data_IF_545238923670
#
_entry.id   IF_545238923670
#
_cell.length_a   1.000
_cell.length_b   1.000
_cell.length_c   1.000
_cell.angle_alpha   90.00
_cell.angle_beta   90.00
_cell.angle_gamma   90.00
#
_symmetry.space_group_name_H-M   'P 1'
#
loop_
_entity.id
_entity.type
_entity.pdbx_description
1 polymer ?
#
# COMPACT_ATOMS: atom_id res chain seq x y z
N UNK A 1 -1.17 44.61 10.92
CA UNK A 1 -0.73 43.60 10.67
C UNK A 1 -1.68 42.38 10.26
N UNK A 2 -3.00 41.95 9.30
CA UNK A 2 -3.84 41.13 10.13
C UNK A 2 -3.31 39.88 9.83
N UNK A 3 -3.24 38.85 10.85
CA UNK A 3 -2.90 37.40 10.93
C UNK A 3 -4.28 36.95 10.24
N UNK A 4 -4.14 35.63 9.28
CA UNK A 4 -5.23 35.51 8.78
C UNK A 4 -5.83 35.13 9.88
N UNK A 5 -7.23 34.99 9.92
CA UNK A 5 -8.41 33.75 10.64
C UNK A 5 -8.05 32.51 11.42
N UNK A 6 -7.30 31.90 10.29
CA UNK A 6 -7.04 30.53 11.24
C UNK A 6 -5.60 30.50 12.01
N UNK A 7 -4.61 31.69 12.07
CA UNK A 7 -3.74 31.83 12.90
C UNK A 7 -3.80 32.32 14.42
N UNK A 8 -5.52 32.81 14.58
CA UNK A 8 -6.01 33.68 15.60
C UNK A 8 -6.38 32.99 16.91
N UNK A 9 -6.23 31.59 16.96
CA UNK A 9 -5.62 30.35 17.96
C UNK A 9 -4.35 30.51 18.27
N UNK A 10 -3.67 31.10 19.25
CA UNK A 10 -2.54 30.57 20.23
C UNK A 10 -2.23 29.31 20.15
N UNK A 11 -1.17 28.95 19.53
CA UNK A 11 -0.91 27.11 19.70
C UNK A 11 -0.86 27.62 20.91
N UNK A 12 -1.30 26.39 21.87
CA UNK A 12 -1.41 25.66 22.99
C UNK A 12 0.57 25.95 23.81
N UNK A 13 1.34 26.75 23.98
CA UNK A 13 2.37 27.10 24.28
C UNK A 13 2.44 26.14 25.88
N UNK A 14 3.56 24.66 25.99
CA UNK A 14 3.36 24.12 27.24
C UNK A 14 2.52 23.11 27.83
N UNK A 15 1.36 22.97 27.04
CA UNK A 15 -0.19 22.10 27.74
C UNK A 15 -0.02 20.83 26.92
N UNK A 16 0.91 20.67 25.82
CA UNK A 16 0.98 19.24 24.58
C UNK A 16 1.94 18.21 25.66
N UNK A 17 1.03 17.39 26.29
CA UNK A 17 2.02 16.27 27.00
C UNK A 17 2.39 15.30 25.71
N UNK A 18 2.75 15.36 24.72
CA UNK A 18 2.86 14.59 23.58
C UNK A 18 1.78 13.42 23.74
N UNK A 19 2.32 12.84 22.63
CA UNK A 19 1.39 11.60 22.14
C UNK A 19 1.30 10.21 23.11
N UNK A 20 0.85 10.45 24.38
CA UNK A 20 0.95 9.54 25.42
C UNK A 20 -0.38 8.17 25.30
N UNK A 21 -0.31 7.31 25.95
CA UNK A 21 -1.36 6.38 26.30
C UNK A 21 -1.75 5.72 24.65
N UNK A 22 -3.15 6.14 24.39
CA UNK A 22 -3.89 5.59 22.69
C UNK A 22 -3.01 6.69 22.03
N UNK A 23 -2.84 7.57 21.60
CA UNK A 23 -2.18 8.23 20.69
C UNK A 23 -0.73 7.73 20.63
N UNK A 24 -0.32 7.04 21.79
CA UNK A 24 1.19 6.06 20.90
C UNK A 24 1.08 5.26 20.21
N UNK A 25 0.02 4.48 19.63
CA UNK A 25 -0.42 4.19 19.06
C UNK A 25 -0.36 4.72 17.34
N UNK A 26 -0.85 5.98 17.31
CA UNK A 26 -0.75 6.57 15.99
C UNK A 26 -0.01 7.11 15.89
N UNK A 27 1.16 7.37 17.09
CA UNK A 27 2.37 8.17 16.79
C UNK A 27 3.27 6.61 15.88
N UNK A 28 3.13 5.68 16.60
CA UNK A 28 3.67 4.17 16.32
C UNK A 28 3.42 3.96 14.50
N UNK A 29 1.91 4.19 14.50
CA UNK A 29 1.21 3.93 13.06
C UNK A 29 2.08 4.92 11.63
N UNK A 30 2.55 6.15 12.11
CA UNK A 30 3.65 6.87 11.41
C UNK A 30 4.95 6.09 10.88
N UNK A 31 5.44 5.04 11.46
CA UNK A 31 6.46 4.22 10.97
C UNK A 31 6.71 2.78 10.45
N UNK A 32 5.16 2.74 10.10
CA UNK A 32 4.31 1.62 9.73
C UNK A 32 4.32 1.80 7.79
N UNK A 33 4.30 3.10 7.43
CA UNK A 33 4.62 3.39 6.28
C UNK A 33 5.99 2.48 5.76
N UNK A 34 7.35 2.83 6.34
CA UNK A 34 8.48 2.40 6.21
C UNK A 34 8.15 0.57 6.07
N UNK A 35 7.84 0.18 6.56
CA UNK A 35 7.37 -1.05 6.98
C UNK A 35 6.42 -1.56 5.50
N UNK A 36 5.64 -1.11 5.30
CA UNK A 36 4.73 -1.37 4.20
C UNK A 36 5.40 -1.22 3.00
N UNK A 37 6.20 -0.12 2.56
CA UNK A 37 7.32 0.23 1.26
C UNK A 37 8.27 -1.03 1.21
N UNK A 38 8.46 -1.64 2.53
CA UNK A 38 9.26 -2.65 2.34
C UNK A 38 8.72 -3.95 1.70
N UNK A 39 7.41 -4.41 2.74
CA UNK A 39 6.35 -5.18 2.34
C UNK A 39 5.92 -5.45 0.75
N UNK A 40 5.80 -4.01 0.23
CA UNK A 40 5.16 -4.56 -1.04
C UNK A 40 6.00 -5.21 -2.04
N UNK A 41 7.28 -4.82 -2.03
CA UNK A 41 8.38 -6.02 -2.92
C UNK A 41 8.44 -7.58 -2.93
N UNK A 42 7.78 -7.62 -1.16
CA UNK A 42 7.40 -8.70 -1.10
C UNK A 42 6.66 -9.50 -1.59
N UNK A 43 5.36 -9.39 -0.99
CA UNK A 43 3.91 -9.56 -2.19
C UNK A 43 4.22 -9.38 -3.21
N UNK A 44 4.55 -8.81 -3.83
CA UNK A 44 4.65 -8.30 -5.83
C UNK A 44 5.23 -9.80 -5.97
N UNK A 45 6.36 -10.01 -5.01
CA UNK A 45 7.15 -11.16 -5.82
C UNK A 45 6.35 -12.47 -5.52
N UNK A 46 5.32 -12.59 -4.68
CA UNK A 46 4.29 -13.76 -4.15
C UNK A 46 3.28 -13.55 -5.44
N UNK A 47 3.04 -12.77 -6.14
CA UNK A 47 2.05 -13.00 -6.87
C UNK A 47 3.28 -13.18 -8.49
N UNK A 48 4.18 -13.10 -8.42
CA UNK A 48 4.62 -13.53 -9.57
C UNK A 48 5.37 -14.96 -8.86
N UNK A 49 5.34 -15.03 -8.11
CA UNK A 49 5.71 -16.47 -7.83
C UNK A 49 4.26 -17.41 -8.19
N UNK A 50 3.16 -17.10 -7.78
CA UNK A 50 2.13 -17.89 -8.08
C UNK A 50 1.94 -17.63 -9.74
N UNK A 51 2.35 -16.93 -10.54
CA UNK A 51 2.00 -17.10 -11.66
C UNK A 51 3.02 -18.15 -12.48
N UNK A 52 4.32 -18.61 -12.11
CA UNK A 52 5.04 -19.85 -12.35
C UNK A 52 4.53 -20.83 -11.59
N UNK A 53 4.52 -22.00 -12.25
CA UNK A 53 3.71 -23.19 -12.28
C UNK A 53 5.02 -24.15 -12.67
N UNK A 54 5.31 -24.85 -11.66
CA UNK A 54 6.67 -25.87 -11.26
C UNK A 54 5.91 -27.65 -11.03
N UNK A 55 6.12 -28.50 -11.92
CA UNK A 55 5.78 -29.42 -11.68
C UNK A 55 6.99 -30.46 -11.04
N UNK A 56 6.98 -31.05 -9.82
CA UNK A 56 8.16 -31.39 -9.11
C UNK A 56 8.28 -32.81 -9.86
N UNK A 57 7.75 -33.63 -10.49
CA UNK A 57 8.33 -35.12 -11.06
C UNK A 57 8.71 -34.90 -12.86
N UNK A 58 8.57 -34.17 -13.51
CA UNK A 58 8.50 -33.78 -14.93
C UNK A 58 9.83 -32.91 -15.03
N UNK A 59 9.60 -31.96 -14.10
CA UNK A 59 10.46 -30.25 -13.77
C UNK A 59 10.17 -30.12 -15.03
N UNK A 60 8.95 -30.03 -15.41
CA UNK A 60 8.58 -28.70 -16.36
C UNK A 60 7.94 -27.51 -15.65
N UNK A 61 8.78 -26.30 -16.80
CA UNK A 61 7.91 -25.15 -16.25
C UNK A 61 6.81 -24.59 -17.25
N UNK A 62 6.13 -23.88 -16.82
CA UNK A 62 4.78 -23.44 -17.17
C UNK A 62 4.33 -22.22 -17.23
N UNK A 63 3.63 -20.93 -17.34
CA UNK A 63 3.30 -20.15 -16.82
C UNK A 63 1.39 -20.45 -16.45
N UNK A 64 0.80 -19.84 -16.08
CA UNK A 64 -0.55 -20.02 -15.71
C UNK A 64 -1.26 -18.64 -14.69
N UNK A 65 -2.13 -18.58 -14.49
CA UNK A 65 -3.34 -17.91 -14.10
C UNK A 65 -4.23 -18.86 -13.03
N UNK A 66 -4.13 -19.04 -11.80
CA UNK A 66 -5.40 -19.46 -10.81
C UNK A 66 -6.07 -18.53 -10.61
N UNK A 67 -7.56 -18.77 -9.89
CA UNK A 67 -7.83 -18.00 -8.83
C UNK A 67 -6.68 -17.59 -7.84
N UNK A 68 -6.38 -18.17 -6.99
CA UNK A 68 -5.31 -17.66 -6.05
C UNK A 68 -3.82 -16.88 -6.59
N UNK A 69 -3.56 -16.56 -7.88
CA UNK A 69 -2.95 -15.61 -8.25
C UNK A 69 -3.72 -14.09 -8.67
N UNK A 70 -4.45 -14.25 -8.78
CA UNK A 70 -5.86 -13.02 -9.16
C UNK A 70 -6.49 -12.48 -7.35
N UNK A 71 -5.95 -13.43 -6.51
CA UNK A 71 -6.54 -12.63 -5.22
C UNK A 71 -5.08 -12.29 -4.81
N UNK A 72 -3.69 -12.83 -4.53
CA UNK A 72 -2.70 -12.01 -4.45
C UNK A 72 -2.65 -10.81 -5.01
N UNK A 73 -3.02 -10.53 -6.64
CA UNK A 73 -2.70 -9.33 -7.04
C UNK A 73 -3.85 -8.29 -6.72
N UNK A 74 -5.02 -8.39 -6.37
CA UNK A 74 -5.57 -7.86 -5.86
C UNK A 74 -5.61 -7.36 -4.34
N UNK A 75 -4.89 -8.22 -3.91
CA UNK A 75 -3.92 -8.08 -2.34
C UNK A 75 -2.95 -6.87 -2.54
N UNK A 76 -1.87 -7.32 -3.42
CA UNK A 76 -0.75 -6.30 -3.72
C UNK A 76 -1.07 -4.78 -4.15
N UNK A 77 -2.30 -5.20 -4.79
CA UNK A 77 -2.84 -3.70 -5.45
C UNK A 77 -3.51 -2.83 -4.74
N UNK A 78 -4.42 -3.57 -3.92
CA UNK A 78 -5.08 -2.68 -2.75
C UNK A 78 -4.36 -2.04 -1.89
N UNK A 79 -3.45 -2.86 -0.98
CA UNK A 79 -2.31 -2.57 0.17
C UNK A 79 -1.82 -1.46 -0.75
N UNK A 80 -1.16 -1.53 -2.21
CA UNK A 80 -0.06 -0.04 -2.97
C UNK A 80 -1.17 0.67 -2.44
N UNK A 81 -1.83 0.97 -3.18
CA UNK A 81 -3.06 1.80 -3.05
C UNK A 81 -3.11 2.64 -1.46
N UNK A 82 -3.37 1.95 -0.58
CA UNK A 82 -3.53 2.41 0.79
C UNK A 82 -2.03 3.15 0.83
N UNK A 83 -0.88 2.40 0.76
CA UNK A 83 0.27 2.97 1.33
C UNK A 83 0.68 4.14 0.35
N UNK A 84 0.65 4.04 -1.24
CA UNK A 84 1.13 5.13 -1.91
C UNK A 84 0.23 6.49 -1.45
N UNK A 85 -1.68 6.20 -0.97
CA UNK A 85 -2.22 7.08 -0.60
C UNK A 85 -2.23 7.45 0.67
N UNK A 86 -0.99 6.81 1.37
CA UNK A 86 -0.85 7.69 3.09
C UNK A 86 -0.64 9.17 2.66
N UNK A 87 -1.10 10.03 4.06
CA UNK A 87 -0.36 11.24 3.76
C UNK A 87 0.87 11.43 4.36
N UNK A 88 1.30 10.33 4.98
CA UNK A 88 2.88 10.34 5.36
C UNK A 88 3.97 9.73 4.03
N UNK A 89 3.12 9.46 3.16
CA UNK A 89 4.31 8.99 1.66
C UNK A 89 4.25 9.88 0.91
N UNK A 90 3.08 10.38 0.86
CA UNK A 90 2.63 12.35 0.25
C UNK A 90 3.89 13.00 0.63
N UNK A 91 4.25 13.09 1.86
CA UNK A 91 4.63 14.13 2.33
C UNK A 91 6.17 13.72 1.89
N UNK A 92 6.75 12.06 2.32
CA UNK A 92 7.78 11.95 2.07
C UNK A 92 8.03 12.21 0.86
N UNK A 93 7.29 12.39 -0.76
CA UNK A 93 7.98 12.14 -2.20
C UNK A 93 7.89 13.62 -2.45
N UNK A 94 7.33 14.41 -1.57
CA UNK A 94 6.74 15.83 -2.32
C UNK A 94 6.83 17.00 -0.84
N UNK A 95 6.86 16.46 0.58
CA UNK A 95 7.24 17.86 1.17
C UNK A 95 8.66 18.54 1.51
N UNK A 96 8.39 19.76 1.65
CA UNK A 96 9.64 20.90 1.63
C UNK A 96 10.35 20.65 0.63
N UNK A 97 9.14 21.00 -0.24
CA UNK A 97 9.96 21.32 -1.94
C UNK A 97 9.37 22.74 -2.37
N UNK A 98 10.38 23.15 -2.90
CA UNK A 98 9.82 24.51 -3.20
C UNK A 98 9.85 24.71 -5.35
N UNK A 99 10.37 23.49 -5.46
CA UNK A 99 10.64 23.63 -7.22
C UNK A 99 9.83 22.16 -7.26
N UNK A 100 8.57 22.56 -8.34
CA UNK A 100 7.57 21.88 -8.76
C UNK A 100 7.93 21.58 -10.42
N UNK A 101 8.66 22.68 -11.09
CA UNK A 101 8.83 23.02 -12.27
C UNK A 101 10.13 23.17 -12.60
N UNK A 102 10.94 22.48 -13.11
CA UNK A 102 12.27 23.14 -14.00
C UNK A 102 12.11 22.80 -15.76
N UNK A 103 12.51 24.22 -16.16
CA UNK A 103 12.60 24.40 -17.70
C UNK A 103 10.84 24.16 -18.16
N UNK A 104 9.92 24.31 -17.70
CA UNK A 104 8.73 24.41 -17.85
C UNK A 104 8.01 23.18 -18.21
N UNK A 105 8.88 22.07 -17.62
CA UNK A 105 8.22 20.63 -17.27
C UNK A 105 8.02 20.36 -15.51
N UNK A 106 7.36 19.05 -15.60
CA UNK A 106 6.90 19.01 -14.12
C UNK A 106 8.36 18.38 -13.35
N UNK A 107 8.28 18.73 -12.23
CA UNK A 107 9.57 17.48 -11.52
C UNK A 107 9.46 16.12 -10.89
N UNK A 108 10.42 15.39 -11.39
CA UNK A 108 10.07 13.98 -10.52
C UNK A 108 9.30 14.11 -9.23
N UNK A 109 9.57 14.97 -8.12
CA UNK A 109 8.78 15.22 -6.91
C UNK A 109 7.56 15.51 -7.40
N UNK A 110 7.25 16.54 -8.33
CA UNK A 110 5.70 17.16 -8.57
C UNK A 110 4.87 16.14 -9.10
N UNK A 111 5.64 14.76 -9.81
CA UNK A 111 4.82 13.65 -10.12
C UNK A 111 4.56 12.62 -9.50
N UNK A 112 5.73 12.41 -8.47
CA UNK A 112 4.77 11.42 -7.43
C UNK A 112 4.00 12.16 -6.49
N UNK A 113 4.58 13.41 -5.66
CA UNK A 113 3.25 13.88 -5.18
C UNK A 113 1.90 14.09 -5.87
N UNK A 114 2.21 13.99 -7.10
CA UNK A 114 0.62 14.12 -7.93
C UNK A 114 0.10 12.47 -8.00
N UNK A 115 0.60 11.27 -8.30
CA UNK A 115 0.29 10.41 -8.41
C UNK A 115 0.03 9.62 -6.80
N UNK A 116 0.51 9.97 -5.81
CA UNK A 116 0.43 9.92 -4.44
C UNK A 116 -0.98 10.47 -3.88
N UNK A 117 -1.26 12.12 -4.76
CA UNK A 117 -2.26 12.70 -4.49
C UNK A 117 -3.74 12.03 -5.21
N UNK A 118 -3.40 11.34 -6.28
CA UNK A 118 -4.81 10.97 -7.16
C UNK A 118 -5.38 9.50 -5.37
N UNK A 119 -4.11 8.60 -5.22
CA UNK A 119 -4.18 7.46 -4.24
C UNK A 119 -5.08 8.12 -3.09
N UNK A 120 -4.69 9.62 -2.33
CA UNK A 120 -4.81 10.37 -1.06
C UNK A 120 -6.39 10.66 -0.94
N UNK A 121 -6.72 11.35 -2.17
CA UNK A 121 -8.14 11.29 -2.28
C UNK A 121 -9.08 10.09 -2.09
N UNK A 122 -8.69 8.94 -1.89
CA UNK A 122 -9.76 7.71 -2.21
C UNK A 122 -8.58 7.06 -1.01
N UNK A 123 -7.88 7.65 0.26
CA UNK A 123 -6.86 6.78 1.45
C UNK A 123 -8.23 5.79 2.10
N UNK A 124 -9.17 6.72 2.77
CA UNK A 124 -9.91 5.87 3.56
C UNK A 124 -10.63 4.60 2.73
N UNK A 125 -11.07 4.60 1.52
CA UNK A 125 -11.98 3.65 0.43
C UNK A 125 -10.56 2.55 0.51
N UNK A 126 -9.08 2.72 -0.01
CA UNK A 126 -8.31 1.75 0.21
C UNK A 126 -7.84 1.09 1.03
N UNK A 127 -7.78 1.64 2.28
CA UNK A 127 -8.11 1.05 3.31
C UNK A 127 -8.92 -0.10 3.74
N UNK A 128 -10.23 0.74 3.02
CA UNK A 128 -11.17 -0.31 3.81
C UNK A 128 -11.32 -1.45 2.61
N UNK A 129 -10.69 -1.29 1.40
CA UNK A 129 -10.90 -2.53 0.10
C UNK A 129 -9.48 -3.52 0.86
N UNK A 130 -8.32 -2.67 0.92
CA UNK A 130 -7.19 -3.83 1.28
C UNK A 130 -7.18 -4.69 2.78
N UNK A 131 -8.25 -3.73 3.60
CA UNK A 131 -8.13 -4.73 4.91
C UNK A 131 -9.16 -5.68 4.67
N UNK A 132 -9.94 -5.91 3.70
CA UNK A 132 -11.19 -7.00 3.06
C UNK A 132 -10.26 -7.93 2.37
N UNK A 133 -9.86 -7.03 1.69
CA UNK A 133 -8.43 -8.29 0.29
C UNK A 133 -7.41 -9.07 0.77
N UNK A 134 -6.70 -8.18 1.92
CA UNK A 134 -5.79 -8.85 2.85
C UNK A 134 -6.37 -10.06 3.49
N UNK A 135 -7.60 -10.16 4.42
CA UNK A 135 -8.10 -10.93 5.39
C UNK A 135 -8.43 -12.16 4.00
N UNK A 136 -9.45 -11.50 3.07
CA UNK A 136 -10.07 -12.88 2.11
C UNK A 136 -8.74 -13.61 1.91
N UNK A 137 -7.73 -12.64 1.24
CA UNK A 137 -6.53 -13.63 0.77
C UNK A 137 -5.46 -14.51 1.58
N UNK A 138 -5.44 -13.94 2.68
CA UNK A 138 -5.01 -14.75 3.72
C UNK A 138 -5.62 -16.27 4.01
N UNK A 139 -7.26 -15.96 4.33
CA UNK A 139 -8.54 -17.27 4.18
C UNK A 139 -8.24 -18.12 3.22
N UNK A 140 -8.44 -17.35 1.76
CA UNK A 140 -8.24 -18.24 0.73
C UNK A 140 -6.75 -19.00 0.76
N UNK A 141 -5.35 -18.53 0.20
CA UNK A 141 -4.55 -19.20 0.84
C UNK A 141 -4.75 -20.38 1.43
N UNK A 142 -4.44 -19.89 3.13
CA UNK A 142 -4.87 -20.91 3.95
C UNK A 142 -5.69 -22.20 3.98
N UNK A 143 -7.07 -21.76 3.59
CA UNK A 143 -8.17 -22.75 2.59
C UNK A 143 -7.55 -23.97 1.43
N UNK A 144 -6.91 -22.90 0.39
CA UNK A 144 -5.97 -23.96 -0.38
C UNK A 144 -5.27 -24.55 0.22
N UNK A 145 -4.02 -24.65 0.76
CA UNK A 145 -2.68 -25.34 1.83
C UNK A 145 -3.11 -26.52 2.86
N UNK A 146 -4.53 -26.18 3.20
CA UNK A 146 -4.99 -27.43 4.34
C UNK A 146 -6.09 -27.94 3.55
N UNK A 147 -6.16 -27.90 1.84
CA UNK A 147 -6.80 -28.78 1.16
C UNK A 147 -8.36 -28.53 1.97
N UNK A 148 -8.75 -27.78 1.77
CA UNK A 148 -10.28 -27.07 1.80
C UNK A 148 -10.83 -26.58 0.93
N UNK A 149 -10.44 -26.13 0.03
CA UNK A 149 -10.38 -25.65 -1.56
C UNK A 149 -9.49 -25.63 -2.20
N UNK A 150 -9.99 -26.65 -3.14
CA UNK A 150 -8.74 -26.61 -4.70
C UNK A 150 -8.85 -24.85 -5.08
N UNK A 151 -8.13 -24.98 -5.54
CA UNK A 151 -7.61 -23.54 -6.40
C UNK A 151 -7.30 -24.04 -7.81
N UNK A 152 -8.41 -22.66 -8.26
CA UNK A 152 -8.79 -23.32 -10.22
C UNK A 152 -8.04 -22.58 -10.80
N UNK A 153 -7.33 -23.09 -11.44
CA UNK A 153 -6.32 -22.95 -12.69
C UNK A 153 -7.86 -21.97 -13.66
N UNK A 154 -7.01 -21.40 -14.06
CA UNK A 154 -8.41 -20.45 -15.15
C UNK A 154 -7.39 -20.34 -16.53
N UNK A 155 -5.53 -20.37 -16.89
CA UNK A 155 -5.33 -19.99 -17.80
C UNK A 155 -3.84 -20.94 -17.86
N UNK A 156 -3.40 -20.91 -18.67
CA UNK A 156 -1.80 -22.08 -18.69
C UNK A 156 -1.99 -23.11 -17.69
N UNK A 157 -1.20 -23.88 -17.36
CA UNK A 157 -1.12 -25.02 -16.58
C UNK A 157 0.23 -26.21 -17.25
N UNK A 158 0.38 -27.14 -16.31
CA UNK A 158 1.35 -28.34 -16.40
C UNK A 158 0.62 -29.16 -17.31
#
# INVERSE_FOLDING_TARGET
MQQPTGCAVSKPWNEYSGETGLLLVQNLHRYFLYAAIAYLPILSYDVWLSVNFHDVVSHAHSYGVSVGSLVLAANVIALSGYTFGCHAFRHLVGGGSDLWTENSRPTLRYRMWRFSTWFNEYHKEWALYSLFIVMFADLYIYACTMGWLTDIVLWGGL
#
